data_IF_419326358115
#
_entry.id   IF_419326358115
#
_cell.length_a   1.000
_cell.length_b   1.000
_cell.length_c   1.000
_cell.angle_alpha   90.00
_cell.angle_beta   90.00
_cell.angle_gamma   90.00
#
_symmetry.space_group_name_H-M   'P 1'
#
loop_
_entity.id
_entity.type
_entity.pdbx_description
1 polymer ?
#
# COMPACT_ATOMS: atom_id res chain seq x y z
N UNK A 1 -39.16 -38.68 31.52
CA UNK A 1 -38.17 -38.33 30.99
C UNK A 1 -38.01 -37.89 29.73
N UNK A 2 -38.37 -36.92 29.07
CA UNK A 2 -38.61 -36.25 27.97
C UNK A 2 -36.97 -36.33 27.32
N UNK A 3 -36.42 -36.86 26.15
CA UNK A 3 -35.39 -36.47 25.51
C UNK A 3 -35.58 -35.13 24.38
N UNK A 4 -34.83 -34.42 25.00
CA UNK A 4 -34.83 -33.25 24.26
C UNK A 4 -33.83 -33.48 22.94
N UNK A 5 -34.34 -33.69 21.81
CA UNK A 5 -33.63 -33.71 20.07
C UNK A 5 -32.92 -32.53 20.33
N UNK A 6 -31.71 -32.27 20.46
CA UNK A 6 -30.80 -31.03 20.12
C UNK A 6 -30.52 -31.31 18.59
N UNK A 7 -31.94 -30.71 17.34
CA UNK A 7 -31.69 -30.39 16.34
C UNK A 7 -30.30 -29.41 16.36
N UNK A 8 -29.35 -29.94 15.80
CA UNK A 8 -28.13 -29.46 15.47
C UNK A 8 -28.47 -28.96 13.57
N UNK A 9 -28.60 -27.70 13.83
CA UNK A 9 -28.63 -27.00 12.49
C UNK A 9 -27.65 -26.39 12.15
N UNK A 10 -27.28 -27.37 10.89
CA UNK A 10 -26.29 -27.19 10.09
C UNK A 10 -26.58 -25.88 9.71
N UNK A 11 -25.94 -24.99 9.40
CA UNK A 11 -25.77 -23.61 9.02
C UNK A 11 -25.27 -23.87 7.24
N UNK A 12 -26.21 -24.31 6.41
CA UNK A 12 -25.37 -24.67 5.21
C UNK A 12 -24.45 -23.68 4.62
N UNK A 13 -22.89 -23.60 5.07
CA UNK A 13 -21.64 -22.93 4.65
C UNK A 13 -22.32 -22.53 3.17
N UNK A 14 -22.63 -21.18 2.78
CA UNK A 14 -22.53 -20.90 1.35
C UNK A 14 -21.22 -20.70 0.98
N UNK A 15 -20.66 -21.32 -0.06
CA UNK A 15 -19.61 -21.25 -0.41
C UNK A 15 -19.61 -19.79 -1.42
N UNK A 16 -18.89 -18.72 -1.16
CA UNK A 16 -18.95 -17.69 -2.12
C UNK A 16 -18.27 -17.62 -3.63
N UNK A 17 -18.72 -17.34 -4.15
CA UNK A 17 -18.18 -17.16 -5.98
C UNK A 17 -16.59 -16.48 -5.50
N UNK A 18 -16.95 -14.81 -5.35
CA UNK A 18 -15.47 -14.54 -5.12
C UNK A 18 -15.75 -13.66 -3.66
N UNK A 19 -14.01 -14.08 -3.11
CA UNK A 19 -14.02 -13.12 -1.94
C UNK A 19 -12.76 -12.26 -2.12
N UNK A 20 -12.59 -10.77 -1.83
CA UNK A 20 -11.83 -9.81 -2.09
C UNK A 20 -10.98 -9.53 -0.50
N UNK A 21 -9.49 -9.69 -0.67
CA UNK A 21 -8.97 -9.41 0.31
C UNK A 21 -8.37 -7.57 0.70
N UNK A 22 -8.69 -6.88 1.17
CA UNK A 22 -8.90 -5.68 1.48
C UNK A 22 -9.49 -4.42 0.79
N UNK A 23 -9.49 -3.36 1.23
CA UNK A 23 -10.54 -2.07 0.56
C UNK A 23 -9.76 -1.22 0.18
N UNK A 24 -8.39 -1.50 -0.36
CA UNK A 24 -7.56 -0.29 -0.88
C UNK A 24 -8.39 -0.13 -2.23
N UNK A 25 -7.46 0.79 -3.42
CA UNK A 25 -8.11 1.10 -4.49
C UNK A 25 -8.05 -0.07 -5.55
N UNK A 26 -7.12 -0.86 -5.02
CA UNK A 26 -7.67 -2.57 -5.74
C UNK A 26 -8.61 -3.02 -5.88
N UNK A 27 -8.97 -3.63 -4.26
CA UNK A 27 -10.09 -4.17 -3.64
C UNK A 27 -11.25 -3.54 -4.46
N UNK A 28 -11.34 -1.50 -3.69
CA UNK A 28 -12.83 -1.75 -4.02
C UNK A 28 -12.85 -1.43 -5.58
N UNK A 29 -12.20 -1.43 -6.42
CA UNK A 29 -12.57 -1.41 -7.85
C UNK A 29 -12.51 -2.93 -8.65
N UNK A 30 -11.67 -3.91 -7.98
CA UNK A 30 -12.47 -5.66 -8.10
C UNK A 30 -13.42 -5.49 -7.28
N UNK A 31 -14.39 -5.03 -6.43
CA UNK A 31 -15.58 -5.27 -6.09
C UNK A 31 -16.29 -4.53 -7.09
N UNK A 32 -16.29 -3.58 -7.24
CA UNK A 32 -17.02 -2.60 -8.54
C UNK A 32 -17.29 -3.59 -9.64
N UNK A 33 -16.43 -4.00 -10.33
CA UNK A 33 -16.08 -5.01 -11.52
C UNK A 33 -16.87 -6.30 -11.49
N UNK A 34 -16.98 -7.42 -9.88
CA UNK A 34 -17.58 -8.50 -10.05
C UNK A 34 -18.77 -8.11 -9.53
N UNK A 35 -19.43 -7.30 -8.85
CA UNK A 35 -20.46 -6.64 -8.51
C UNK A 35 -21.31 -6.56 -9.75
N UNK A 36 -20.86 -5.62 -10.67
CA UNK A 36 -21.18 -5.52 -11.85
C UNK A 36 -21.68 -6.92 -12.82
N UNK A 37 -20.56 -7.79 -12.96
CA UNK A 37 -21.08 -9.36 -12.91
C UNK A 37 -21.81 -10.01 -12.17
N UNK A 38 -22.60 -9.51 -11.58
CA UNK A 38 -23.39 -10.51 -10.55
C UNK A 38 -22.82 -11.22 -10.01
N UNK A 39 -21.50 -11.28 -9.82
CA UNK A 39 -20.66 -12.63 -8.77
C UNK A 39 -20.56 -12.32 -7.08
N UNK A 40 -21.67 -11.08 -7.13
CA UNK A 40 -21.89 -10.70 -5.32
C UNK A 40 -20.86 -11.11 -4.26
N UNK A 41 -19.75 -10.40 -4.45
CA UNK A 41 -18.51 -10.61 -4.00
C UNK A 41 -18.57 -9.92 -2.48
N UNK A 42 -17.66 -10.74 -1.61
CA UNK A 42 -17.63 -10.86 -0.58
C UNK A 42 -16.53 -9.89 -0.40
N UNK A 43 -15.91 -8.57 0.76
CA UNK A 43 -15.13 -8.05 0.25
C UNK A 43 -14.60 -7.69 2.00
N UNK A 44 -13.23 -8.13 2.66
CA UNK A 44 -12.65 -8.53 3.82
C UNK A 44 -11.87 -7.25 3.75
N UNK A 45 -12.24 -5.76 4.95
CA UNK A 45 -11.81 -4.97 5.08
C UNK A 45 -10.33 -4.97 5.40
N UNK A 46 -9.98 -6.35 6.51
CA UNK A 46 -8.50 -5.99 7.44
C UNK A 46 -8.79 -5.13 8.25
N UNK A 47 -7.13 -4.73 8.68
CA UNK A 47 -6.97 -3.91 10.23
C UNK A 47 -7.58 -2.61 9.93
N UNK A 48 -7.04 -2.16 8.67
CA UNK A 48 -6.78 -0.85 7.44
C UNK A 48 -8.10 -0.13 6.78
N UNK A 49 -9.43 -0.28 6.89
CA UNK A 49 -10.54 -0.07 5.77
C UNK A 49 -10.04 0.97 5.38
N UNK A 50 -10.08 0.66 3.76
CA UNK A 50 -9.78 1.82 2.48
C UNK A 50 -8.44 1.85 2.50
N UNK A 51 -7.59 1.11 3.22
CA UNK A 51 -6.01 0.88 2.65
C UNK A 51 -5.49 2.54 3.14
N UNK A 52 -3.91 2.44 2.48
CA UNK A 52 -3.63 3.85 2.68
C UNK A 52 -3.49 5.29 2.27
N UNK A 53 -4.52 5.28 1.54
CA UNK A 53 -5.58 6.61 1.21
C UNK A 53 -5.83 7.00 1.75
N UNK A 54 -6.32 6.34 3.04
CA UNK A 54 -7.08 6.92 4.18
C UNK A 54 -6.49 7.94 4.75
N UNK A 55 -4.46 7.63 5.27
CA UNK A 55 -3.55 7.96 5.76
C UNK A 55 -3.20 9.45 5.10
N UNK A 56 -4.03 9.86 3.66
CA UNK A 56 -3.32 10.82 2.61
C UNK A 56 -4.49 11.96 2.90
N UNK A 57 -4.14 13.08 3.04
CA UNK A 57 -4.90 14.62 3.44
C UNK A 57 -5.31 14.69 2.14
N UNK A 58 -4.53 15.22 0.51
CA UNK A 58 -4.91 15.58 -0.37
C UNK A 58 -4.68 14.35 -1.45
N UNK A 59 -5.11 14.43 -2.16
CA UNK A 59 -5.26 13.33 -3.69
C UNK A 59 -5.39 14.06 -4.99
N UNK A 60 -4.32 14.67 -5.38
CA UNK A 60 -4.55 15.66 -6.71
C UNK A 60 -3.80 14.65 -8.22
N UNK A 61 -3.66 13.15 -8.08
CA UNK A 61 -3.05 12.41 -8.99
C UNK A 61 -4.23 11.19 -9.29
N UNK A 62 -5.14 11.27 -8.89
CA UNK A 62 -6.46 10.27 -9.02
C UNK A 62 -7.36 10.97 -10.24
N UNK A 63 -7.36 10.66 -10.90
CA UNK A 63 -8.08 10.94 -12.65
C UNK A 63 -9.55 10.68 -12.09
N UNK A 64 -10.61 12.76 -12.81
CA UNK A 64 -11.73 12.98 -12.36
C UNK A 64 -11.65 13.76 -11.04
N UNK A 65 -10.49 14.32 -10.55
CA UNK A 65 -10.83 15.36 -9.46
C UNK A 65 -10.34 16.42 -9.36
N UNK A 66 -10.28 17.11 -10.22
CA UNK A 66 -9.53 17.80 -11.13
C UNK A 66 -8.56 19.65 -9.66
N UNK A 67 -9.58 19.71 -8.65
CA UNK A 67 -8.99 20.53 -7.45
C UNK A 67 -8.30 19.18 -6.46
N UNK A 68 -7.96 18.09 -6.94
CA UNK A 68 -8.06 17.24 -5.55
C UNK A 68 -9.20 16.27 -4.74
N UNK A 69 -8.63 15.50 -4.28
CA UNK A 69 -9.86 15.19 -3.08
C UNK A 69 -9.40 14.44 -2.31
N UNK A 70 -10.25 14.80 -1.07
CA UNK A 70 -9.53 14.09 0.51
C UNK A 70 -9.18 12.82 0.20
N UNK A 71 -8.04 11.60 0.81
CA UNK A 71 -8.03 10.42 0.35
C UNK A 71 -9.45 8.95 1.27
N UNK A 72 -9.64 10.14 2.44
CA UNK A 72 -10.23 9.36 3.21
C UNK A 72 -11.92 9.19 2.17
N UNK A 73 -11.95 10.44 2.19
CA UNK A 73 -13.51 10.75 0.88
C UNK A 73 -13.26 10.05 -0.45
N UNK A 74 -12.33 10.16 -0.68
CA UNK A 74 -11.77 9.17 -1.85
C UNK A 74 -12.45 7.73 -1.67
N UNK A 75 -11.92 6.98 -0.96
CA UNK A 75 -11.92 5.90 -0.74
C UNK A 75 -13.48 5.50 0.15
N UNK A 76 -14.16 6.48 0.68
CA UNK A 76 -15.82 6.13 1.16
C UNK A 76 -16.26 6.49 -0.49
N UNK A 77 -15.99 7.15 -1.65
CA UNK A 77 -16.77 6.80 -2.67
C UNK A 77 -16.84 5.96 -3.17
N UNK A 78 -15.55 5.50 -3.31
CA UNK A 78 -15.17 3.80 -4.22
C UNK A 78 -15.65 2.79 -3.30
N UNK A 79 -16.40 2.97 -1.89
CA UNK A 79 -17.07 1.58 -1.67
C UNK A 79 -18.27 1.91 -1.65
N UNK A 80 -18.74 3.25 -1.46
CA UNK A 80 -20.44 3.19 -1.94
C UNK A 80 -20.85 2.98 -3.24
N UNK A 81 -19.89 2.93 -4.02
CA UNK A 81 -19.73 2.75 -5.60
C UNK A 81 -20.09 1.04 -5.79
N UNK A 82 -19.11 0.37 -5.06
CA UNK A 82 -19.01 -0.86 -4.66
C UNK A 82 -20.07 -1.58 -4.39
N UNK A 83 -20.60 -0.96 -3.02
CA UNK A 83 -22.18 -1.49 -1.99
C UNK A 83 -23.29 -1.14 -3.22
N UNK A 84 -23.33 -0.29 -4.13
CA UNK A 84 -23.97 0.70 -4.97
C UNK A 84 -24.61 -0.49 -5.89
N UNK A 85 -23.67 -1.56 -6.33
CA UNK A 85 -23.73 -2.57 -7.42
C UNK A 85 -24.04 -3.67 -6.57
N UNK A 86 -23.97 -4.20 -5.41
CA UNK A 86 -24.32 -5.17 -4.35
C UNK A 86 -23.28 -6.23 -4.13
N UNK A 87 -21.84 -4.82 -4.11
CA UNK A 87 -20.36 -5.56 -2.87
C UNK A 87 -20.89 -5.57 -1.86
N UNK A 88 -20.73 -6.71 -0.66
CA UNK A 88 -20.63 -6.71 0.67
C UNK A 88 -19.55 -6.69 1.31
N UNK A 89 -19.50 -5.28 1.80
CA UNK A 89 -18.21 -4.84 2.55
C UNK A 89 -18.02 -5.14 3.82
N UNK A 90 -17.47 -6.00 4.56
CA UNK A 90 -17.12 -6.50 6.13
C UNK A 90 -15.59 -6.77 6.64
N UNK A 91 -16.21 -5.81 8.02
CA UNK A 91 -14.75 -5.67 9.09
C UNK A 91 -14.75 -7.20 9.29
N UNK A 92 -13.09 -7.55 8.75
CA UNK A 92 -12.71 -8.80 8.81
C UNK A 92 -11.38 -8.83 8.59
N UNK A 93 -10.75 -9.54 9.35
CA UNK A 93 -9.09 -9.84 9.23
C UNK A 93 -9.08 -11.96 9.12
N UNK A 94 -8.16 -11.87 7.49
CA UNK A 94 -8.03 -13.03 7.17
C UNK A 94 -6.95 -13.46 8.39
N UNK A 95 -7.23 -14.69 9.02
CA UNK A 95 -6.28 -15.37 9.76
C UNK A 95 -5.43 -16.26 9.12
N UNK A 96 -5.92 -16.86 8.06
CA UNK A 96 -4.90 -18.09 7.66
C UNK A 96 -5.71 -18.29 5.91
N UNK A 97 -5.10 -18.81 5.44
CA UNK A 97 -5.55 -19.12 4.01
C UNK A 97 -4.67 -20.58 3.58
N UNK A 98 -6.09 -21.80 2.75
CA UNK A 98 -5.47 -22.77 2.40
C UNK A 98 -5.78 -22.36 0.31
N UNK A 99 -5.07 -22.63 0.31
CA UNK A 99 -4.98 -22.69 -1.54
C UNK A 99 -4.02 -24.07 -2.22
N UNK A 100 -4.74 -25.49 -1.61
CA UNK A 100 -4.21 -26.00 -1.84
C UNK A 100 -5.47 -27.25 -2.44
N UNK A 101 -6.57 -26.39 -2.00
CA UNK A 101 -7.77 -27.67 -2.79
C UNK A 101 -9.15 -26.34 -3.37
N UNK A 102 -9.78 -27.28 -3.69
CA UNK A 102 -11.27 -26.31 -4.06
C UNK A 102 -12.70 -26.88 -3.34
N UNK A 103 -12.83 -26.22 -2.75
CA UNK A 103 -13.10 -24.93 -2.79
C UNK A 103 -11.75 -24.27 -2.18
N UNK A 104 -11.11 -22.98 -2.31
CA UNK A 104 -10.63 -22.50 -1.41
C UNK A 104 -10.73 -22.00 0.11
N UNK A 105 -9.98 -22.34 1.25
CA UNK A 105 -10.53 -22.19 2.55
C UNK A 105 -9.81 -20.60 3.09
N UNK A 106 -10.57 -20.37 3.74
CA UNK A 106 -10.22 -19.09 4.50
C UNK A 106 -10.19 -19.11 6.29
N UNK A 107 -9.89 -18.79 6.98
CA UNK A 107 -10.61 -18.43 8.25
C UNK A 107 -9.96 -16.70 8.44
N UNK A 108 -11.29 -16.62 8.68
CA UNK A 108 -11.62 -15.12 9.17
C UNK A 108 -12.16 -14.80 10.28
N UNK A 109 -11.24 -13.89 11.25
CA UNK A 109 -11.69 -13.31 13.06
C UNK A 109 -12.06 -15.21 13.26
N UNK A 110 -11.12 -15.89 13.16
CA UNK A 110 -11.43 -17.53 13.59
C UNK A 110 -12.62 -18.57 13.45
N UNK A 111 -13.33 -17.53 12.05
CA UNK A 111 -14.67 -18.40 11.53
C UNK A 111 -14.01 -18.80 10.01
N UNK A 112 -14.07 -19.95 9.59
CA UNK A 112 -14.42 -20.92 8.48
C UNK A 112 -15.03 -19.93 7.64
N UNK A 113 -14.71 -19.80 5.95
CA UNK A 113 -14.95 -19.24 4.73
C UNK A 113 -14.44 -19.91 3.63
N UNK A 114 -15.49 -20.55 3.45
CA UNK A 114 -15.39 -20.68 1.58
C UNK A 114 -15.37 -20.24 0.31
N UNK A 115 -14.45 -20.24 -0.62
CA UNK A 115 -15.11 -19.50 -1.76
C UNK A 115 -14.26 -20.51 -3.30
N UNK A 116 -15.27 -19.89 -4.17
CA UNK A 116 -14.51 -20.45 -5.66
C UNK A 116 -13.47 -19.44 -6.29
N UNK A 117 -13.51 -18.73 -5.74
CA UNK A 117 -12.19 -17.45 -6.30
C UNK A 117 -11.83 -16.21 -5.34
N UNK A 118 -10.12 -15.88 -5.29
CA UNK A 118 -9.56 -15.14 -4.66
C UNK A 118 -8.70 -14.25 -4.99
N UNK A 119 -9.62 -13.03 -4.82
CA UNK A 119 -8.49 -11.78 -5.02
C UNK A 119 -7.86 -11.19 -4.11
N UNK A 120 -6.49 -11.27 -4.07
CA UNK A 120 -5.63 -10.75 -3.39
C UNK A 120 -5.35 -9.00 -3.41
N UNK A 121 -5.79 -8.23 -2.60
CA UNK A 121 -5.35 -7.00 -2.65
C UNK A 121 -5.17 -5.89 -1.46
N UNK A 122 -4.21 -6.78 -0.90
CA UNK A 122 -3.56 -6.56 0.77
C UNK A 122 -2.75 -5.45 1.13
N UNK A 123 -2.43 -4.74 0.06
CA UNK A 123 -1.65 -3.49 -0.70
C UNK A 123 -0.47 -3.53 0.40
N UNK A 124 0.39 -2.87 0.52
CA UNK A 124 1.96 -2.66 0.77
C UNK A 124 1.67 -2.00 2.69
N UNK A 125 2.71 -1.46 2.98
CA UNK A 125 3.03 -0.71 4.06
C UNK A 125 4.03 -0.24 4.32
N UNK A 126 4.29 1.24 4.33
CA UNK A 126 5.77 2.07 4.38
C UNK A 126 6.63 1.15 5.71
N UNK A 127 7.70 2.02 5.49
CA UNK A 127 8.71 1.04 6.47
C UNK A 127 9.20 2.87 7.23
N UNK A 128 9.00 2.48 8.36
CA UNK A 128 8.85 3.71 9.71
C UNK A 128 10.41 3.62 9.94
N UNK A 129 10.92 5.20 10.42
CA UNK A 129 12.25 5.16 10.97
C UNK A 129 12.02 4.96 12.62
N UNK A 130 10.54 4.98 12.95
CA UNK A 130 10.37 3.89 14.88
C UNK A 130 10.68 5.58 15.52
N UNK A 131 10.56 6.55 15.17
CA UNK A 131 10.43 7.65 15.89
C UNK A 131 8.76 8.55 16.03
N UNK A 132 8.88 8.61 17.13
CA UNK A 132 7.64 8.94 17.99
C UNK A 132 7.32 10.18 17.31
N UNK A 133 8.05 11.21 17.00
CA UNK A 133 8.08 12.38 16.03
C UNK A 133 7.62 12.35 14.56
N UNK A 134 8.14 11.13 13.55
CA UNK A 134 7.43 11.19 12.73
C UNK A 134 5.84 10.61 12.73
N UNK A 135 5.69 9.68 13.59
CA UNK A 135 4.49 9.33 13.90
C UNK A 135 3.33 10.43 14.14
N UNK A 136 3.80 11.70 15.29
CA UNK A 136 2.69 12.88 15.31
C UNK A 136 3.15 13.49 13.90
N UNK A 137 3.80 13.57 13.07
CA UNK A 137 4.14 15.00 12.16
C UNK A 137 3.76 14.30 10.52
N UNK A 138 3.16 12.81 10.76
CA UNK A 138 2.74 12.12 9.42
C UNK A 138 1.47 13.22 8.96
N UNK A 139 1.32 13.57 7.53
CA UNK A 139 0.36 14.08 7.37
C UNK A 139 1.11 15.90 7.07
N UNK A 140 1.79 16.36 8.11
CA UNK A 140 2.45 17.81 8.93
C UNK A 140 3.42 18.09 8.05
N UNK A 141 3.94 17.39 7.36
CA UNK A 141 5.48 17.13 6.51
C UNK A 141 6.21 16.23 7.10
N UNK A 142 6.09 14.92 7.12
CA UNK A 142 6.54 13.66 6.78
C UNK A 142 5.46 13.06 6.14
N UNK A 143 6.19 12.53 4.79
CA UNK A 143 5.57 11.88 3.97
C UNK A 143 6.31 10.81 3.62
N UNK A 144 5.66 9.46 2.88
CA UNK A 144 6.33 8.08 2.22
C UNK A 144 6.81 8.30 0.62
N UNK A 145 5.81 9.52 -0.07
CA UNK A 145 5.48 9.06 -1.65
C UNK A 145 6.07 10.75 -2.15
N UNK A 146 6.97 10.97 -2.70
CA UNK A 146 7.19 12.11 -3.42
C UNK A 146 6.05 12.41 -5.12
N UNK A 147 6.17 11.56 -5.41
CA UNK A 147 5.13 11.86 -6.90
C UNK A 147 3.35 11.74 -5.69
N UNK A 148 3.69 11.76 -4.66
CA UNK A 148 1.50 12.01 -4.18
C UNK A 148 1.93 13.33 -3.23
N UNK A 149 2.99 13.99 -3.07
CA UNK A 149 2.81 14.56 -2.02
C UNK A 149 3.81 15.98 -2.49
N UNK A 150 4.84 15.44 -3.49
CA UNK A 150 6.14 16.54 -3.57
C UNK A 150 6.08 18.00 -4.52
N UNK A 151 4.38 18.08 -4.79
CA UNK A 151 4.51 19.15 -5.35
C UNK A 151 3.32 20.02 -4.63
N UNK A 152 2.75 19.60 -3.31
CA UNK A 152 2.06 20.14 -2.49
C UNK A 152 2.11 21.25 -1.98
N UNK A 153 2.03 22.65 -2.05
CA UNK A 153 1.73 23.81 -1.60
C UNK A 153 3.03 24.14 -0.38
N UNK A 154 3.15 23.18 0.26
CA UNK A 154 3.60 23.40 1.61
C UNK A 154 5.66 23.29 1.46
N UNK A 155 5.50 22.42 0.42
CA UNK A 155 6.61 21.99 -0.30
C UNK A 155 7.57 22.52 -1.39
N UNK A 156 7.37 23.97 -1.63
CA UNK A 156 7.50 24.29 -2.81
C UNK A 156 8.37 25.34 -2.67
N UNK A 157 9.61 25.50 -3.06
CA UNK A 157 11.04 26.31 -2.76
C UNK A 157 11.60 26.35 -1.13
N UNK A 158 10.92 25.07 -1.18
CA UNK A 158 11.73 24.97 0.15
C UNK A 158 12.50 23.90 0.76
N UNK A 159 13.67 24.04 1.32
CA UNK A 159 14.56 22.67 1.67
C UNK A 159 13.49 21.26 2.26
N UNK A 160 13.99 20.34 1.53
CA UNK A 160 13.21 19.23 1.69
C UNK A 160 14.47 17.99 2.17
N UNK A 161 14.22 16.95 2.90
CA UNK A 161 14.81 15.84 3.66
C UNK A 161 14.43 14.81 3.00
N UNK A 162 15.68 14.30 2.47
CA UNK A 162 14.83 12.43 1.66
C UNK A 162 15.48 11.67 2.72
N UNK A 163 14.65 10.66 2.99
CA UNK A 163 15.74 9.47 4.05
C UNK A 163 15.67 8.35 3.31
N UNK A 164 16.99 7.93 3.07
CA UNK A 164 17.20 6.47 2.29
C UNK A 164 18.28 6.23 1.25
N UNK A 165 18.82 5.37 0.40
CA UNK A 165 20.05 5.53 0.21
C UNK A 165 19.94 4.33 -1.57
N UNK A 166 18.33 3.73 -1.64
CA UNK A 166 18.28 2.94 -2.75
C UNK A 166 17.80 3.67 -4.25
N UNK A 167 17.17 2.82 -5.36
CA UNK A 167 16.46 3.19 -6.23
C UNK A 167 15.39 4.59 -5.94
N UNK A 168 14.31 4.17 -4.76
CA UNK A 168 13.14 4.71 -4.89
C UNK A 168 13.55 6.23 -3.80
N UNK A 169 14.94 6.03 -3.40
CA UNK A 169 15.10 7.04 -2.80
C UNK A 169 15.61 8.11 -3.43
N UNK A 170 16.50 7.87 -4.48
CA UNK A 170 17.10 8.70 -5.70
C UNK A 170 16.24 9.14 -6.50
N UNK A 171 15.31 8.17 -6.81
CA UNK A 171 14.19 8.76 -7.85
C UNK A 171 13.31 10.19 -7.02
N UNK A 172 13.02 10.13 -5.89
CA UNK A 172 12.29 10.67 -4.97
C UNK A 172 12.52 12.12 -4.71
N UNK A 173 14.43 11.66 -4.26
CA UNK A 173 15.40 12.88 -4.27
C UNK A 173 15.38 13.42 -5.61
N UNK A 174 15.09 13.20 -6.78
CA UNK A 174 15.27 13.83 -8.23
C UNK A 174 14.41 14.21 -8.18
N UNK A 175 12.56 13.54 -8.25
CA UNK A 175 11.53 14.15 -8.39
C UNK A 175 11.81 15.55 -7.53
N UNK A 176 11.54 15.40 -6.20
CA UNK A 176 11.49 16.77 -5.57
C UNK A 176 12.65 18.37 -5.77
N UNK A 177 12.89 17.61 -6.61
CA UNK A 177 14.26 19.07 -7.61
C UNK A 177 13.68 20.10 -7.91
N UNK A 178 12.51 19.77 -8.35
CA UNK A 178 11.17 20.10 -9.40
C UNK A 178 10.85 21.17 -8.38
N UNK A 179 10.37 20.94 -7.53
CA UNK A 179 9.86 21.66 -6.49
C UNK A 179 10.69 22.54 -5.08
N UNK A 180 11.47 21.46 -4.94
CA UNK A 180 12.74 22.15 -3.48
C UNK A 180 13.52 23.30 -4.00
N UNK A 181 13.65 23.67 -2.87
CA UNK A 181 15.15 25.00 -2.93
C UNK A 181 16.25 24.30 -3.29
N UNK A 182 16.12 22.93 -2.35
CA UNK A 182 17.58 22.38 -2.27
C UNK A 182 16.63 20.61 -1.54
N UNK A 183 17.48 19.73 -1.99
CA UNK A 183 17.22 18.06 -1.03
C UNK A 183 18.29 17.64 -0.42
N UNK A 184 17.81 17.79 0.72
CA UNK A 184 19.39 16.83 1.71
C UNK A 184 18.77 14.93 1.54
N UNK A 185 19.95 14.43 1.48
CA UNK A 185 19.89 12.76 1.12
C UNK A 185 20.29 12.33 2.07
N UNK A 186 19.84 12.33 3.30
CA UNK A 186 20.21 11.09 4.32
C UNK A 186 20.29 10.18 4.33
N UNK A 187 21.44 9.38 4.22
CA UNK A 187 21.74 7.97 4.15
C UNK A 187 22.87 7.62 5.04
N UNK A 188 22.09 6.42 5.78
CA UNK A 188 23.11 5.74 7.07
C UNK A 188 24.32 4.85 6.48
N UNK A 189 25.04 5.16 5.42
CA UNK A 189 26.20 4.59 4.74
C UNK A 189 27.11 5.82 4.57
N UNK A 190 28.24 5.77 3.27
CA UNK A 190 29.00 6.35 2.77
C UNK A 190 28.44 6.45 1.01
N UNK A 191 28.37 5.15 0.72
CA UNK A 191 27.81 5.14 -0.58
C UNK A 191 25.85 4.92 -0.64
N UNK A 192 25.61 5.21 -1.70
CA UNK A 192 24.41 4.59 -1.65
C UNK A 192 24.32 2.99 -2.38
N UNK A 193 22.89 2.87 -2.24
CA UNK A 193 22.41 0.89 -2.69
C UNK A 193 21.80 1.42 -3.97
N UNK A 194 21.51 2.05 -4.81
CA UNK A 194 20.78 2.68 -5.99
C UNK A 194 22.10 1.90 -6.96
N UNK A 195 20.94 1.96 -8.06
CA UNK A 195 22.13 1.42 -9.40
C UNK A 195 23.15 2.69 -9.41
N UNK A 196 24.34 2.19 -10.33
CA UNK A 196 25.21 2.99 -10.22
C UNK A 196 24.65 4.28 -11.50
N UNK A 197 23.89 4.32 -12.35
CA UNK A 197 23.50 4.79 -13.19
C UNK A 197 22.55 6.05 -12.34
N UNK A 198 21.83 5.63 -11.51
CA UNK A 198 20.72 6.08 -10.59
C UNK A 198 21.32 7.16 -9.96
N UNK A 199 22.58 6.34 -9.25
CA UNK A 199 23.42 6.94 -8.26
C UNK A 199 24.35 8.42 -8.66
N UNK A 200 25.07 8.36 -9.85
CA UNK A 200 25.50 9.02 -10.72
C UNK A 200 24.85 10.41 -10.91
N UNK A 201 23.17 10.16 -11.48
CA UNK A 201 22.60 11.31 -11.70
C UNK A 201 21.60 11.89 -10.75
N UNK A 202 22.10 10.83 -9.10
CA UNK A 202 21.35 11.76 -7.87
C UNK A 202 22.27 12.63 -7.44
N UNK A 203 23.41 12.17 -7.46
CA UNK A 203 24.96 12.95 -6.83
C UNK A 203 25.19 14.06 -7.51
N UNK A 204 25.05 14.04 -9.04
CA UNK A 204 25.52 15.41 -9.93
C UNK A 204 24.47 16.07 -10.17
N UNK A 205 23.16 16.21 -9.36
CA UNK A 205 21.75 17.14 -8.96
C UNK A 205 22.54 18.52 -8.18
N UNK A 206 22.69 19.30 -8.91
CA UNK A 206 23.04 20.48 -7.97
C UNK A 206 21.99 20.81 -7.04
N UNK A 207 21.15 20.54 -6.93
CA UNK A 207 20.14 20.86 -5.83
C UNK A 207 20.19 19.64 -4.53
N UNK A 208 20.52 18.64 -5.14
CA UNK A 208 20.56 17.38 -4.25
C UNK A 208 22.06 17.18 -3.49
N UNK A 209 21.57 17.41 -2.09
CA UNK A 209 23.14 17.84 -0.62
C UNK A 209 23.06 15.99 -0.09
N UNK A 210 24.00 15.59 -0.58
CA UNK A 210 23.69 13.95 0.39
C UNK A 210 24.75 14.62 1.46
N UNK A 211 23.78 13.12 2.86
CA UNK A 211 24.37 13.51 4.03
C UNK A 211 25.12 12.06 4.44
N UNK A 212 25.72 11.89 4.46
CA UNK A 212 26.81 10.40 4.71
C UNK A 212 26.65 10.26 6.23
N UNK A 213 26.82 8.41 6.33
CA UNK A 213 26.91 7.89 7.64
C UNK A 213 25.99 8.76 8.53
N UNK A 214 24.52 9.03 8.26
CA UNK A 214 23.75 9.95 9.55
C UNK A 214 22.59 8.78 9.22
N UNK A 215 21.58 8.99 10.27
CA UNK A 215 20.42 8.50 10.45
C UNK A 215 20.03 9.93 11.38
N UNK A 216 17.89 10.14 10.91
CA UNK A 216 17.36 10.62 11.94
C UNK A 216 17.34 10.41 13.00
N UNK A 217 17.04 10.88 14.13
CA UNK A 217 17.08 11.29 15.56
C UNK A 217 15.77 11.30 16.04
N UNK A 218 15.34 12.80 15.06
CA UNK A 218 14.37 13.33 15.61
C UNK A 218 14.08 13.86 14.66
N UNK A 219 12.39 14.31 14.62
CA UNK A 219 11.74 15.74 13.90
C UNK A 219 10.91 16.22 14.25
N UNK A 220 12.06 18.20 14.34
CA UNK A 220 11.54 19.00 15.12
C UNK A 220 9.71 19.70 14.53
N UNK A 221 9.39 20.36 16.04
CA UNK A 221 8.24 20.87 16.21
C UNK A 221 7.24 20.47 16.15
N UNK A 222 6.91 18.86 16.85
CA UNK A 222 5.26 18.38 16.67
C UNK A 222 4.70 19.21 17.62
N UNK A 223 5.28 20.31 18.65
CA UNK A 223 4.12 20.84 19.66
C UNK A 223 3.64 21.90 18.38
N UNK A 224 4.42 22.29 17.52
CA UNK A 224 3.17 23.15 16.29
C UNK A 224 2.48 22.45 15.28
N UNK A 225 2.70 21.33 15.22
CA UNK A 225 2.24 20.34 13.83
C UNK A 225 2.78 20.77 12.74
N UNK A 226 4.03 20.94 12.66
CA UNK A 226 4.73 21.40 11.39
C UNK A 226 6.11 20.79 11.18
N UNK A 227 6.55 20.14 10.15
CA UNK A 227 8.28 19.74 10.24
C UNK A 227 8.73 21.22 9.96
N UNK A 228 9.81 22.01 10.80
CA UNK A 228 10.96 22.76 10.63
C UNK A 228 12.24 22.47 10.74
N UNK A 229 12.91 21.33 10.91
CA UNK A 229 13.94 20.43 10.73
C UNK A 229 13.68 18.95 11.15
N UNK A 230 15.20 18.54 11.09
CA UNK A 230 15.43 17.05 11.54
C UNK A 230 16.78 17.23 12.59
N UNK A 231 16.74 16.45 13.23
CA UNK A 231 18.15 15.94 14.17
C UNK A 231 18.93 15.11 13.73
N UNK A 232 20.20 14.92 13.26
CA UNK A 232 20.90 14.30 12.53
C UNK A 232 21.75 13.35 13.84
N UNK A 233 22.19 12.11 13.45
CA UNK A 233 23.45 11.56 14.11
C UNK A 233 24.50 10.68 13.56
N UNK A 234 25.70 11.54 12.86
CA UNK A 234 26.47 10.50 12.57
C UNK A 234 26.83 9.34 13.26
N UNK A 235 27.16 8.03 12.65
CA UNK A 235 27.10 6.97 12.92
C UNK A 235 28.75 6.96 13.58
N UNK A 236 30.20 7.89 12.65
CA UNK A 236 30.72 6.95 12.83
C UNK A 236 31.73 7.76 13.77
N UNK A 237 31.49 9.05 13.81
CA UNK A 237 31.76 9.92 15.11
C UNK A 237 31.14 10.70 15.98
N UNK A 238 29.43 10.17 15.91
CA UNK A 238 28.43 10.24 16.87
C UNK A 238 28.23 11.90 17.45
N UNK A 239 28.71 12.79 16.39
CA UNK A 239 28.55 14.29 15.79
C UNK A 239 26.80 14.12 15.52
N UNK A 240 26.06 15.10 16.19
CA UNK A 240 24.84 15.41 16.35
C UNK A 240 24.64 16.91 15.95
N UNK A 241 23.98 16.98 14.62
CA UNK A 241 23.63 18.16 13.57
C UNK A 241 22.17 18.27 13.52
N UNK A 242 22.00 19.15 12.88
CA UNK A 242 20.17 19.79 12.92
C UNK A 242 20.12 20.82 11.68
N UNK A 243 19.31 20.03 10.70
CA UNK A 243 19.22 20.66 9.10
C UNK A 243 17.86 20.91 8.82
N UNK A 244 18.10 22.08 8.95
CA UNK A 244 16.56 22.85 8.58
C UNK A 244 15.82 22.33 7.38
N UNK A 245 14.19 21.92 7.28
CA UNK A 245 13.64 21.40 6.13
C UNK A 245 12.32 21.72 6.55
N UNK A 246 11.46 22.04 5.73
CA UNK A 246 9.85 22.04 5.61
C UNK A 246 9.15 20.60 5.43
N UNK A 247 9.73 19.54 4.81
CA UNK A 247 9.52 18.32 4.82
C UNK A 247 9.99 17.16 4.90
N UNK A 248 10.08 15.62 5.53
CA UNK A 248 10.24 14.45 5.14
C UNK A 248 9.79 13.56 4.77
N UNK A 249 10.43 13.16 3.81
CA UNK A 249 10.13 12.02 2.73
C UNK A 249 11.41 10.74 2.82
N UNK A 250 10.12 10.11 3.62
CA UNK A 250 10.78 8.66 4.03
C UNK A 250 11.11 7.29 3.24
N UNK A 251 12.16 7.67 2.63
CA UNK A 251 12.05 6.68 1.15
C UNK A 251 13.35 5.34 1.33
N UNK A 252 13.07 4.38 2.87
CA UNK A 252 13.41 3.08 3.12
C UNK A 252 12.64 2.20 2.74
N UNK A 253 11.86 2.21 1.78
CA UNK A 253 10.92 1.31 1.62
C UNK A 253 9.72 0.76 1.83
N UNK A 254 8.95 -0.32 1.09
CA UNK A 254 7.50 -1.27 1.82
C UNK A 254 7.96 -2.16 1.93
N UNK A 255 7.00 -2.51 2.63
CA UNK A 255 6.65 -3.51 2.93
C UNK A 255 5.30 -4.31 2.40
N UNK A 256 5.08 -5.36 1.33
CA UNK A 256 3.97 -5.50 1.23
C UNK A 256 2.73 -6.76 2.12
N UNK A 257 2.08 -6.54 2.11
CA UNK A 257 1.22 -7.19 3.11
C UNK A 257 0.76 -8.90 2.76
N UNK A 258 2.05 -9.67 2.23
CA UNK A 258 1.91 -11.07 2.02
C UNK A 258 2.48 -12.05 3.20
N UNK A 259 2.20 -11.79 4.01
CA UNK A 259 3.09 -13.32 4.86
C UNK A 259 1.77 -13.89 5.04
N UNK A 260 0.83 -13.61 4.89
CA UNK A 260 0.04 -14.76 5.27
C UNK A 260 -0.41 -15.97 4.04
N UNK A 261 0.31 -15.34 2.22
CA UNK A 261 1.02 -16.31 1.74
C UNK A 261 1.94 -16.70 1.54
N UNK A 262 2.85 -16.79 2.53
CA UNK A 262 3.90 -17.17 2.36
C UNK A 262 3.70 -18.81 2.48
N UNK A 263 4.95 -18.77 1.23
CA UNK A 263 4.69 -20.66 0.99
C UNK A 263 3.49 -21.80 0.59
N UNK A 264 2.47 -20.65 -0.30
CA UNK A 264 1.33 -20.63 -0.67
C UNK A 264 0.91 -20.36 -2.08
N UNK A 265 2.23 -18.82 -2.15
CA UNK A 265 1.63 -18.37 -3.40
C UNK A 265 3.82 -18.28 -3.35
N UNK A 266 3.90 -17.66 -4.90
CA UNK A 266 5.12 -17.78 -5.24
C UNK A 266 5.82 -16.25 -4.82
N UNK A 267 6.21 -15.99 -3.82
CA UNK A 267 7.11 -14.27 -3.50
C UNK A 267 8.38 -13.79 -4.08
N UNK A 268 8.85 -12.82 -4.57
CA UNK A 268 9.82 -12.42 -4.93
C UNK A 268 10.52 -12.40 -3.74
N UNK A 269 11.86 -11.90 -3.60
CA UNK A 269 13.20 -11.81 -3.02
C UNK A 269 12.64 -10.42 -1.96
N UNK A 270 11.78 -9.84 -1.79
CA UNK A 270 11.51 -8.00 -1.16
C UNK A 270 9.38 -9.04 -0.96
N UNK A 271 9.13 -9.99 -0.72
CA UNK A 271 7.62 -10.60 -0.22
C UNK A 271 6.73 -10.47 -1.21
N UNK A 272 6.88 -9.44 -2.80
CA UNK A 272 5.33 -9.12 -3.33
C UNK A 272 5.42 -10.24 -4.07
N UNK A 273 3.89 -10.92 -4.43
CA UNK A 273 3.24 -11.63 -5.28
C UNK A 273 3.90 -11.81 -6.34
N UNK A 274 4.49 -13.04 -6.76
CA UNK A 274 4.53 -13.11 -8.62
C UNK A 274 3.61 -13.28 -8.85
N UNK A 275 2.97 -12.63 -10.33
CA UNK A 275 2.11 -12.75 -10.80
C UNK A 275 2.56 -13.76 -12.15
N UNK A 276 2.04 -14.34 -12.93
CA UNK A 276 2.16 -15.13 -14.28
C UNK A 276 1.44 -14.64 -15.70
N UNK A 277 0.31 -14.42 -15.22
CA UNK A 277 -0.08 -13.22 -16.74
C UNK A 277 -1.26 -12.28 -16.33
N UNK A 278 -1.29 -11.11 -16.59
CA UNK A 278 -2.30 -10.29 -16.07
C UNK A 278 -2.34 -10.38 -14.60
N UNK A 279 -3.55 -10.92 -13.72
CA UNK A 279 -3.18 -10.65 -12.69
C UNK A 279 -3.27 -12.27 -11.84
N UNK A 280 -3.58 -13.03 -12.71
CA UNK A 280 -3.13 -14.53 -12.31
C UNK A 280 -1.95 -14.65 -11.60
N UNK A 281 -2.31 -15.49 -10.32
CA UNK A 281 -0.94 -16.26 -9.70
C UNK A 281 -0.84 -17.27 -9.93
N UNK A 282 0.26 -18.50 -9.61
CA UNK A 282 0.31 -19.77 -10.00
C UNK A 282 -0.57 -20.89 -9.70
N UNK A 283 -1.59 -19.96 -8.37
CA UNK A 283 -2.74 -21.36 -7.89
C UNK A 283 -3.91 -20.48 -8.91
N UNK A 284 -5.01 -21.44 -9.41
CA UNK A 284 -5.91 -21.55 -10.67
C UNK A 284 -6.73 -20.78 -9.30
N UNK A 285 -7.32 -20.19 -10.24
CA UNK A 285 -8.73 -19.30 -9.07
C UNK A 285 -8.51 -18.51 -7.97
N UNK A 286 -7.10 -18.20 -7.63
CA UNK A 286 -6.29 -16.64 -7.42
C UNK A 286 -5.57 -15.84 -8.10
N UNK A 287 -6.12 -14.05 -7.44
CA UNK A 287 -5.64 -13.35 -8.53
C UNK A 287 -4.89 -12.80 -7.56
N UNK A 288 -4.05 -11.57 -8.15
CA UNK A 288 -3.37 -10.51 -7.04
C UNK A 288 -3.66 -9.03 -7.97
N UNK A 289 -3.70 -7.90 -7.23
CA UNK A 289 -3.85 -6.88 -7.75
C UNK A 289 -3.16 -5.65 -6.70
N UNK A 290 -2.97 -4.69 -7.21
CA UNK A 290 -2.41 -3.48 -6.33
C UNK A 290 -0.60 -3.76 -5.54
N UNK A 291 -0.55 -2.92 -4.46
CA UNK A 291 1.05 -3.03 -3.92
C UNK A 291 1.60 -4.16 -3.66
N UNK A 292 0.81 -5.30 -2.94
CA UNK A 292 0.94 -6.56 -2.76
C UNK A 292 2.05 -7.20 -3.59
N UNK A 293 1.22 -6.78 -5.33
CA UNK A 293 2.41 -7.45 -6.33
C UNK A 293 2.83 -6.26 -7.39
N UNK A 294 2.85 -4.80 -7.26
CA UNK A 294 3.22 -4.10 -7.70
C UNK A 294 4.59 -3.29 -6.67
N UNK A 295 5.62 -3.85 -6.76
CA UNK A 295 6.89 -3.24 -6.16
C UNK A 295 7.00 -1.88 -7.26
N UNK A 296 6.74 -1.51 -8.59
CA UNK A 296 7.32 -0.66 -9.11
C UNK A 296 6.32 0.99 -9.14
N UNK A 297 5.02 0.64 -9.32
CA UNK A 297 4.28 1.76 -9.57
C UNK A 297 3.76 2.59 -8.33
N UNK A 298 3.45 1.70 -7.50
CA UNK A 298 2.50 1.69 -6.25
C UNK A 298 1.93 3.38 -6.14
N UNK A 299 0.76 3.20 -6.85
CA UNK A 299 -0.02 4.42 -7.66
C UNK A 299 -1.53 3.93 -7.41
N UNK A 300 -2.13 4.84 -6.72
CA UNK A 300 -3.59 4.34 -6.44
C UNK A 300 -4.47 4.12 -7.42
N UNK A 301 -4.33 4.52 -8.97
CA UNK A 301 -4.85 4.27 -10.29
C UNK A 301 -4.15 3.04 -11.00
N UNK A 302 -2.46 2.71 -10.95
CA UNK A 302 -2.53 1.92 -11.07
C UNK A 302 -3.00 0.34 -10.32
N UNK A 303 -2.79 0.37 -8.96
CA UNK A 303 -3.45 0.10 -8.20
C UNK A 303 -5.18 -0.40 -8.44
N UNK A 304 -6.32 0.67 -8.55
CA UNK A 304 -7.20 0.66 -9.47
C UNK A 304 -7.69 -0.40 -10.65
N UNK A 305 -6.61 -0.20 -11.46
CA UNK A 305 -6.49 -0.62 -13.10
C UNK A 305 -6.04 -2.49 -12.49
N UNK A 306 -5.53 -2.50 -11.55
CA UNK A 306 -5.55 -3.66 -11.28
C UNK A 306 -6.74 -4.59 -10.96
N UNK A 307 -7.04 -3.92 -9.89
CA UNK A 307 -7.75 -4.62 -9.37
C UNK A 307 -9.39 -4.68 -10.15
N UNK A 308 -9.55 -3.82 -11.30
CA UNK A 308 -10.28 -4.09 -13.06
C UNK A 308 -10.06 -5.56 -13.40
N UNK A 309 -8.58 -5.71 -13.59
CA UNK A 309 -7.83 -6.75 -14.50
C UNK A 309 -8.21 -8.40 -13.58
N UNK A 310 -7.63 -7.96 -12.24
CA UNK A 310 -8.45 -8.80 -11.39
C UNK A 310 -9.87 -9.80 -11.21
N UNK A 311 -10.63 -8.65 -11.14
CA UNK A 311 -12.22 -9.31 -11.41
C UNK A 311 -12.62 -9.97 -12.67
N UNK A 312 -11.75 -9.19 -13.88
CA UNK A 312 -12.37 -9.46 -15.06
C UNK A 312 -11.40 -11.05 -15.10
N UNK A 313 -10.43 -11.20 -14.92
CA UNK A 313 -9.76 -12.31 -14.87
C UNK A 313 -10.85 -13.82 -13.79
N UNK A 314 -11.35 -13.55 -12.60
CA UNK A 314 -12.36 -14.08 -11.80
C UNK A 314 -13.00 -14.30 -11.89
N UNK A 315 -14.00 -13.57 -13.04
CA UNK A 315 -14.74 -13.73 -14.02
C UNK A 315 -15.09 -14.85 -14.69
N UNK A 316 -13.95 -14.59 -15.88
CA UNK A 316 -13.75 -15.44 -16.95
C UNK A 316 -13.10 -16.98 -16.48
N UNK A 317 -12.60 -17.10 -15.17
CA UNK A 317 -12.05 -18.44 -14.62
C UNK A 317 -13.27 -19.07 -13.92
N UNK A 318 -14.45 -18.19 -13.36
CA UNK A 318 -15.61 -18.72 -12.66
C UNK A 318 -16.68 -18.92 -14.21
N UNK A 319 -16.63 -18.72 -15.09
CA UNK A 319 -17.53 -18.97 -16.73
C UNK A 319 -16.85 -20.06 -17.08
N UNK A 320 -15.60 -20.30 -17.07
CA UNK A 320 -15.20 -21.63 -17.70
C UNK A 320 -15.37 -22.70 -16.89
N UNK A 321 -15.24 -22.74 -15.87
CA UNK A 321 -16.39 -23.30 -14.54
C UNK A 321 -17.20 -24.35 -14.90
N UNK A 322 -18.05 -23.02 -15.47
CA UNK A 322 -19.60 -23.27 -14.95
C UNK A 322 -20.16 -24.25 -17.16
N UNK A 323 -19.10 -24.07 -17.98
CA UNK A 323 -19.19 -24.52 -18.75
C UNK A 323 -18.50 -26.04 -18.88
#
# INVERSE_FOLDING_TARGET
LQKRDVVLTFALQIMEKVVIIGTGCAGLTAAIYSARANLNPLVLTGAMPGGLLTTTSLVENFPGFPEGVDGYELMTRLQQQAERFGARVQYGTVDSVDLGGKPIKLVVDGEPLETATLIIASGARHRHLGLESEEKLEKKGVTYCATCDGALPMFRNKPLVVVGGGDSACEEALYLTRFASVVYLVHRRDTLRASNIMAERTLAHEKIKPIWNSVVTEIHDVAKDVVTGVALKNLVDGTETTVPCAGVFVAIGHMPNTELFAGALDLDANGYVIRAEGSKTRVPGVFVAGDCSDHVYRQAITAAGMGCAAAIDAERYLAAMDS
#
